data_IF_269376212184
#
_entry.id   IF_269376212184
#
_cell.length_a   1.000
_cell.length_b   1.000
_cell.length_c   1.000
_cell.angle_alpha   90.00
_cell.angle_beta   90.00
_cell.angle_gamma   90.00
#
_symmetry.space_group_name_H-M   'P 1'
#
loop_
_entity.id
_entity.type
_entity.pdbx_description
1 polymer ?
#
# COMPACT_ATOMS: atom_id res chain seq x y z
N UNK A 1 17.47 8.19 -18.89
CA UNK A 1 16.08 9.06 -19.32
C UNK A 1 14.89 9.04 -18.34
N UNK A 2 14.84 10.80 -18.49
CA UNK A 2 13.60 11.21 -17.90
C UNK A 2 12.28 11.81 -18.90
N UNK A 3 11.03 11.50 -18.38
CA UNK A 3 9.91 11.88 -19.30
C UNK A 3 9.57 13.14 -19.33
N UNK A 4 8.98 13.75 -20.33
CA UNK A 4 8.57 15.20 -20.65
C UNK A 4 7.51 15.37 -20.40
N UNK A 5 6.89 16.13 -19.85
CA UNK A 5 5.61 16.53 -19.18
C UNK A 5 5.03 17.96 -19.63
N UNK A 6 3.82 17.79 -20.16
CA UNK A 6 3.22 19.42 -20.29
C UNK A 6 2.78 19.95 -19.19
N UNK A 7 2.98 21.32 -18.90
CA UNK A 7 2.41 21.79 -17.60
C UNK A 7 0.82 21.33 -17.38
N UNK A 8 -0.09 20.77 -18.09
CA UNK A 8 -1.33 20.47 -17.51
C UNK A 8 -1.20 18.61 -17.13
N UNK A 9 -0.17 18.04 -17.71
CA UNK A 9 0.14 16.95 -16.84
C UNK A 9 0.97 16.90 -15.49
N UNK A 10 1.85 18.02 -15.46
CA UNK A 10 1.74 18.31 -14.29
C UNK A 10 1.09 18.94 -13.10
N UNK A 11 -0.23 19.51 -13.48
CA UNK A 11 -0.99 20.12 -12.38
C UNK A 11 -1.64 18.86 -12.44
N UNK A 12 -1.99 17.62 -13.47
CA UNK A 12 -3.16 16.82 -13.07
C UNK A 12 -1.99 15.64 -12.08
N UNK A 13 -0.94 15.48 -11.84
CA UNK A 13 -0.10 15.18 -11.20
C UNK A 13 0.18 15.55 -9.87
N UNK A 14 0.34 16.46 -9.82
CA UNK A 14 0.09 17.68 -7.90
C UNK A 14 -1.23 17.20 -7.73
N UNK A 15 -2.72 17.35 -8.53
CA UNK A 15 -3.68 17.22 -8.25
C UNK A 15 -4.08 16.08 -7.77
N UNK A 16 -3.99 14.94 -8.19
CA UNK A 16 -3.69 13.60 -8.12
C UNK A 16 -3.19 13.45 -6.85
N UNK A 17 -1.94 13.57 -6.33
CA UNK A 17 -0.70 14.00 -5.08
C UNK A 17 -2.11 14.41 -4.00
N UNK A 18 -2.31 15.65 -4.36
CA UNK A 18 -3.94 16.44 -3.04
C UNK A 18 -4.96 15.27 -2.95
N UNK A 19 -5.44 14.77 -3.70
CA UNK A 19 -6.67 14.32 -3.89
C UNK A 19 -6.75 13.17 -3.04
N UNK A 20 -5.38 12.53 -3.62
CA UNK A 20 -4.98 10.78 -2.63
C UNK A 20 -4.69 11.38 -1.46
N UNK A 21 -3.77 12.24 -0.96
CA UNK A 21 -3.86 12.77 0.44
C UNK A 21 -5.64 13.32 1.17
N UNK A 22 -6.13 14.23 0.82
CA UNK A 22 -7.14 13.99 1.24
C UNK A 22 -8.43 13.21 1.55
N UNK A 23 -8.29 12.05 0.73
CA UNK A 23 -9.17 10.87 0.65
C UNK A 23 -8.58 10.08 2.15
N UNK A 24 -7.04 9.55 2.02
CA UNK A 24 -6.46 9.08 2.99
C UNK A 24 -6.36 9.72 4.44
N UNK A 25 -7.12 11.52 4.67
CA UNK A 25 -7.29 12.31 5.33
C UNK A 25 -9.18 11.40 5.88
N UNK A 26 -10.03 11.71 4.94
CA UNK A 26 -10.88 11.10 5.11
C UNK A 26 -11.19 9.70 5.86
N UNK A 27 -10.45 8.75 5.63
CA UNK A 27 -10.24 7.50 6.54
C UNK A 27 -10.08 7.49 7.96
N UNK A 28 -9.21 8.28 8.16
CA UNK A 28 -8.83 8.77 9.75
C UNK A 28 -9.91 8.32 10.62
N UNK A 29 -10.99 9.13 10.71
CA UNK A 29 -12.16 9.10 11.63
C UNK A 29 -12.82 7.52 10.90
N UNK A 30 -13.01 7.06 10.30
CA UNK A 30 -14.01 6.20 9.73
C UNK A 30 -12.99 4.77 10.47
N UNK A 31 -11.68 4.90 10.50
CA UNK A 31 -10.84 3.70 11.41
C UNK A 31 -10.98 4.30 12.60
N UNK A 32 -11.70 5.00 13.27
CA UNK A 32 -11.84 5.00 15.04
C UNK A 32 -10.33 5.77 15.17
N UNK A 33 -9.23 6.43 14.14
CA UNK A 33 -8.70 7.07 14.52
C UNK A 33 -8.75 8.67 15.11
N UNK A 34 -9.53 8.94 15.99
CA UNK A 34 -9.89 10.31 16.06
C UNK A 34 -10.14 10.16 17.52
N UNK A 35 -11.41 11.25 18.01
CA UNK A 35 -11.09 12.09 19.40
C UNK A 35 -11.38 10.87 20.53
N UNK A 36 -12.11 9.81 20.55
CA UNK A 36 -12.34 8.77 21.07
C UNK A 36 -11.53 7.08 21.36
N UNK A 37 -10.72 7.40 20.56
CA UNK A 37 -9.63 6.14 20.50
C UNK A 37 -10.19 4.88 19.22
N UNK A 38 -8.96 3.93 18.88
CA UNK A 38 -8.71 3.10 18.28
C UNK A 38 -9.78 1.76 17.82
N UNK A 39 -10.59 2.10 16.99
CA UNK A 39 -11.43 0.65 16.66
C UNK A 39 -10.42 -0.55 16.15
N UNK A 40 -10.55 -1.53 17.13
CA UNK A 40 -9.75 -2.60 17.41
C UNK A 40 -10.40 -3.47 16.32
N UNK A 41 -11.50 -3.37 16.28
CA UNK A 41 -12.34 -4.40 15.02
C UNK A 41 -13.68 -3.51 14.38
N UNK A 42 -14.10 -4.02 12.99
CA UNK A 42 -14.60 -3.35 12.03
C UNK A 42 -15.94 -4.54 11.46
N UNK A 43 -16.87 -3.88 11.77
CA UNK A 43 -17.87 -4.95 10.79
C UNK A 43 -17.25 -5.02 9.38
N UNK A 44 -17.66 -6.46 9.11
CA UNK A 44 -17.26 -7.16 7.63
C UNK A 44 -17.29 -5.52 6.36
N UNK A 45 -18.83 -5.60 6.30
CA UNK A 45 -18.96 -4.59 4.99
C UNK A 45 -18.07 -2.73 5.22
N UNK A 46 -18.35 -2.53 6.50
CA UNK A 46 -17.29 -1.90 7.05
C UNK A 46 -15.66 -1.34 6.67
N UNK A 47 -14.87 -2.74 6.74
CA UNK A 47 -13.90 -2.84 6.47
C UNK A 47 -13.51 -3.33 5.31
N UNK A 48 -14.19 -3.95 4.54
CA UNK A 48 -14.07 -4.24 3.06
C UNK A 48 -14.25 -2.62 2.75
N UNK A 49 -15.14 -2.09 2.29
CA UNK A 49 -15.41 -0.21 1.80
C UNK A 49 -14.16 0.06 1.94
N UNK A 50 -13.36 0.27 3.30
CA UNK A 50 -12.10 0.93 3.64
C UNK A 50 -10.88 0.13 3.00
N UNK A 51 -10.93 -1.19 3.07
CA UNK A 51 -9.72 -1.46 2.25
C UNK A 51 -9.95 -1.34 0.57
N UNK A 52 -11.44 -0.81 0.32
CA UNK A 52 -11.50 -0.44 -1.23
C UNK A 52 -10.95 0.99 -1.52
N UNK A 53 -11.35 1.73 -0.56
CA UNK A 53 -10.90 2.83 -0.46
C UNK A 53 -9.17 3.09 -0.78
N UNK A 54 -8.66 2.31 0.24
CA UNK A 54 -6.85 2.06 0.74
C UNK A 54 -6.36 1.78 -0.93
N UNK A 55 -7.33 0.89 -1.61
CA UNK A 55 -6.71 0.20 -2.55
C UNK A 55 -6.71 1.05 -3.79
N UNK A 56 -7.25 1.63 -3.77
CA UNK A 56 -7.58 3.15 -4.76
C UNK A 56 -6.65 4.08 -4.69
N UNK A 57 -6.44 4.12 -3.49
CA UNK A 57 -5.81 5.80 -2.87
C UNK A 57 -4.19 5.39 -3.22
N UNK A 58 -3.50 3.87 -2.36
CA UNK A 58 -2.70 3.29 -2.77
C UNK A 58 -2.05 3.26 -4.59
N UNK A 59 -2.98 2.85 -5.04
CA UNK A 59 -2.94 3.25 -6.77
C UNK A 59 -2.74 4.42 -7.07
N UNK A 60 -3.27 5.62 -6.97
CA UNK A 60 -3.49 7.02 -7.34
C UNK A 60 -1.83 6.97 -6.85
N UNK A 61 -1.65 7.14 -5.37
CA UNK A 61 -0.38 7.00 -5.26
C UNK A 61 1.13 6.83 -5.90
N UNK A 62 0.75 5.62 -6.05
CA UNK A 62 1.79 4.81 -6.53
C UNK A 62 1.90 5.58 -8.37
N UNK A 63 1.13 5.45 -8.93
CA UNK A 63 1.36 5.79 -10.22
C UNK A 63 1.70 7.57 -9.63
N UNK A 64 1.62 8.61 -9.17
CA UNK A 64 1.79 10.01 -9.29
C UNK A 64 3.26 9.98 -9.04
N UNK A 65 3.85 8.80 -7.84
CA UNK A 65 5.05 8.64 -7.52
C UNK A 65 6.25 8.47 -8.37
N UNK A 66 5.40 7.49 -9.70
CA UNK A 66 5.72 6.90 -10.84
C UNK A 66 6.25 7.96 -11.98
N UNK A 67 5.55 8.85 -11.74
CA UNK A 67 5.25 9.79 -12.63
C UNK A 67 6.64 10.82 -12.46
N UNK A 68 6.24 11.33 -10.94
CA UNK A 68 7.45 12.42 -10.64
C UNK A 68 9.21 11.96 -10.43
N UNK A 69 8.85 10.21 -10.40
CA UNK A 69 10.05 9.67 -10.57
C UNK A 69 10.70 9.61 -12.06
N UNK A 70 9.53 9.76 -12.92
CA UNK A 70 9.54 9.41 -14.39
C UNK A 70 10.31 10.50 -14.77
N UNK A 71 9.57 11.71 -14.75
CA UNK A 71 9.92 13.54 -14.78
C UNK A 71 11.70 13.53 -14.41
N UNK A 72 11.93 12.91 -13.07
CA UNK A 72 13.23 13.20 -12.56
C UNK A 72 14.43 12.33 -13.41
N UNK A 73 14.00 11.04 -13.53
CA UNK A 73 14.83 10.28 -14.34
C UNK A 73 14.89 8.93 -13.66
N UNK A 74 15.56 7.68 -13.71
CA UNK A 74 16.12 6.55 -13.25
C UNK A 74 17.09 7.02 -12.71
N UNK A 75 17.78 6.18 -11.39
CA UNK A 75 18.78 6.57 -10.97
C UNK A 75 19.31 5.01 -10.83
N UNK A 76 20.80 4.57 -11.25
CA UNK A 76 21.21 3.12 -11.24
C UNK A 76 20.58 2.47 -9.69
N UNK A 77 20.37 1.61 -9.20
CA UNK A 77 20.06 0.93 -7.74
C UNK A 77 21.37 1.08 -7.89
N UNK A 78 22.33 1.49 -6.25
CA UNK A 78 23.41 1.09 -5.83
C UNK A 78 23.48 0.08 -6.01
N UNK A 79 24.51 -0.97 -6.20
CA UNK A 79 24.30 -2.09 -5.93
C UNK A 79 24.99 -2.04 -4.77
N UNK A 80 23.89 -3.12 -3.86
CA UNK A 80 24.14 -3.76 -2.66
C UNK A 80 25.95 -3.95 -2.32
N UNK A 81 26.66 -3.61 -1.69
CA UNK A 81 28.32 -3.54 -1.88
C UNK A 81 27.89 -5.66 -1.43
N UNK A 82 29.06 -6.49 -1.99
CA UNK A 82 28.77 -7.58 -2.17
C UNK A 82 28.97 -7.93 -0.37
N UNK A 83 27.96 -8.46 0.14
CA UNK A 83 27.55 -9.52 1.30
C UNK A 83 28.78 -10.72 0.83
N UNK A 84 29.70 -10.17 2.03
CA UNK A 84 30.94 -11.19 1.68
C UNK A 84 30.19 -12.73 2.03
N UNK A 85 29.96 -13.31 1.42
CA UNK A 85 29.35 -14.75 1.01
C UNK A 85 30.20 -15.32 2.53
N UNK A 86 30.10 -15.41 3.42
CA UNK A 86 30.84 -15.68 4.44
C UNK A 86 30.80 -16.03 6.20
N UNK A 87 30.62 -17.01 6.19
CA UNK A 87 30.28 -17.80 8.07
C UNK A 87 28.83 -17.31 8.56
N UNK A 88 28.00 -18.48 8.55
CA UNK A 88 27.09 -19.23 9.80
C UNK A 88 28.35 -19.12 10.81
N UNK A 89 27.66 -18.50 11.63
CA UNK A 89 28.46 -18.39 13.06
C UNK A 89 27.16 -18.19 14.34
N UNK A 90 26.24 -19.30 14.82
CA UNK A 90 25.71 -18.79 16.08
C UNK A 90 26.93 -18.21 16.98
N UNK A 91 26.50 -17.00 17.19
CA UNK A 91 26.52 -16.36 18.56
C UNK A 91 25.21 -16.13 19.25
N UNK A 92 25.03 -17.26 20.14
CA UNK A 92 24.11 -16.97 21.36
C UNK A 92 24.55 -15.83 22.43
N UNK A 93 23.70 -15.27 22.82
CA UNK A 93 23.49 -14.17 24.09
C UNK A 93 24.20 -13.19 24.53
N UNK A 94 23.98 -12.79 25.55
CA UNK A 94 22.78 -12.64 26.44
C UNK A 94 21.61 -12.07 26.15
N UNK A 95 20.69 -12.50 26.79
CA UNK A 95 19.08 -11.96 27.71
C UNK A 95 19.80 -11.44 28.60
N UNK A 96 19.41 -9.86 28.51
CA UNK A 96 19.56 -9.24 30.18
C UNK A 96 18.69 -8.07 30.10
N UNK A 97 17.08 -7.96 30.06
CA UNK A 97 16.37 -6.91 30.67
C UNK A 97 16.94 -5.13 30.60
N UNK A 98 16.22 -4.42 30.11
CA UNK A 98 15.39 -3.26 30.76
C UNK A 98 14.95 -2.70 29.85
N UNK A 99 13.71 -1.85 29.54
CA UNK A 99 13.06 -0.80 29.43
C UNK A 99 12.88 -0.07 27.91
N UNK A 100 11.48 -0.55 27.36
CA UNK A 100 10.54 0.50 26.59
C UNK A 100 11.71 1.37 24.80
N UNK A 101 11.00 0.13 24.68
CA UNK A 101 10.85 0.44 22.74
C UNK A 101 11.02 -0.77 22.17
N UNK A 102 10.00 -1.79 21.96
CA UNK A 102 9.69 -2.08 20.52
C UNK A 102 9.44 -1.44 19.20
N UNK A 103 10.07 0.14 19.00
CA UNK A 103 9.74 0.32 18.01
C UNK A 103 9.62 -0.68 16.55
N UNK A 104 8.43 -1.38 16.50
CA UNK A 104 8.67 -2.39 15.68
C UNK A 104 9.09 -1.07 14.49
N UNK A 105 9.67 -0.85 13.41
CA UNK A 105 9.95 -0.13 12.25
C UNK A 105 8.63 0.32 11.57
N UNK A 106 8.55 1.76 11.34
CA UNK A 106 7.57 2.29 10.67
C UNK A 106 6.84 1.80 9.53
N UNK A 107 5.60 1.44 9.20
CA UNK A 107 5.43 0.50 7.88
C UNK A 107 5.42 1.85 6.89
N UNK A 108 6.16 0.89 6.07
CA UNK A 108 6.70 1.47 4.38
C UNK A 108 5.51 0.91 3.25
N UNK A 109 5.60 1.93 2.76
CA UNK A 109 5.12 1.97 1.33
C UNK A 109 5.38 1.24 0.52
N UNK A 110 4.12 0.38 0.14
CA UNK A 110 4.63 -0.50 -1.20
C UNK A 110 4.62 0.08 -2.73
N UNK A 111 5.90 0.53 -3.10
CA UNK A 111 6.49 1.05 -4.57
C UNK A 111 5.71 0.17 -5.99
N UNK A 112 5.78 -1.31 -5.56
CA UNK A 112 4.99 -2.04 -6.97
C UNK A 112 3.58 -2.82 -6.62
N UNK A 113 2.67 -3.00 -7.24
CA UNK A 113 1.43 -3.72 -7.14
C UNK A 113 1.83 -4.91 -6.30
N UNK A 114 0.92 -5.13 -5.87
CA UNK A 114 1.02 -6.52 -5.66
C UNK A 114 0.52 -7.56 -6.76
N UNK A 115 1.13 -8.62 -7.08
CA UNK A 115 1.25 -9.45 -8.38
C UNK A 115 -0.35 -10.55 -8.11
N UNK A 116 -0.53 -10.61 -6.04
CA UNK A 116 -1.75 -11.22 -6.22
C UNK A 116 -2.71 -10.67 -4.56
N UNK A 117 -3.68 -10.36 -4.63
CA UNK A 117 -4.21 -9.86 -3.03
C UNK A 117 -3.45 -10.51 -1.92
N UNK A 118 -3.04 -10.34 -1.16
CA UNK A 118 -2.60 -11.01 0.40
C UNK A 118 -3.59 -11.79 0.83
N UNK A 119 -4.19 -12.87 0.91
CA UNK A 119 -5.21 -13.41 1.00
C UNK A 119 -4.73 -13.67 2.69
N UNK A 120 -5.86 -13.23 3.44
CA UNK A 120 -4.82 -13.74 4.89
C UNK A 120 -4.90 -14.58 5.15
N UNK A 121 -3.81 -14.96 5.20
CA UNK A 121 -3.31 -16.68 5.77
C UNK A 121 -3.66 -16.38 7.26
N UNK A 122 -5.26 -17.15 7.04
CA UNK A 122 -5.52 -17.59 8.47
C UNK A 122 -4.77 -18.97 8.81
N UNK A 123 -4.26 -18.84 10.08
CA UNK A 123 -3.55 -19.71 10.61
C UNK A 123 -4.62 -20.05 11.23
N UNK A 124 -4.82 -22.10 10.77
CA UNK A 124 -5.71 -22.16 11.48
C UNK A 124 -5.77 -22.52 12.90
N UNK A 125 -6.68 -21.94 13.41
CA UNK A 125 -6.97 -21.89 14.24
C UNK A 125 -7.01 -23.29 14.98
N UNK A 126 -6.45 -23.75 16.02
CA UNK A 126 -6.24 -25.18 16.97
C UNK A 126 -7.63 -25.78 17.13
N UNK A 127 -8.11 -26.55 16.50
CA UNK A 127 -9.51 -27.45 17.23
C UNK A 127 -9.73 -27.25 18.32
N UNK A 128 -10.66 -26.76 18.58
CA UNK A 128 -11.02 -26.55 20.16
C UNK A 128 -11.50 -28.27 20.70
N UNK A 129 -10.68 -28.65 21.37
CA UNK A 129 -11.39 -30.36 21.55
C UNK A 129 -12.67 -30.00 21.99
N UNK A 130 -13.31 -30.68 21.63
CA UNK A 130 -14.86 -31.40 22.31
C UNK A 130 -15.07 -30.58 23.70
N UNK A 131 -15.85 -30.02 23.53
CA UNK A 131 -16.46 -29.51 24.84
C UNK A 131 -18.27 -30.32 24.57
N UNK A 132 -18.76 -31.17 24.58
CA UNK A 132 -20.03 -32.00 24.72
C UNK A 132 -20.81 -31.20 25.37
N UNK A 133 -21.67 -30.37 25.13
CA UNK A 133 -22.96 -30.08 25.95
C UNK A 133 -23.57 -29.67 24.23
N UNK A 134 -24.91 -30.78 24.98
CA UNK A 134 -26.41 -30.13 24.11
C UNK A 134 -26.99 -28.66 24.64
N UNK A 135 -26.52 -27.77 23.20
CA UNK A 135 -27.77 -26.61 23.77
C UNK A 135 -27.56 -25.86 22.28
N UNK A 136 -29.17 -26.11 21.87
CA UNK A 136 -29.52 -24.65 20.56
C UNK A 136 -28.10 -24.46 19.27
N UNK A 137 -28.55 -24.96 18.73
CA UNK A 137 -27.59 -24.61 16.95
C UNK A 137 -27.21 -22.84 17.24
N UNK A 138 -25.96 -22.69 17.07
CA UNK A 138 -26.38 -21.13 16.95
C UNK A 138 -26.65 -20.80 15.45
N UNK A 139 -27.40 -19.84 15.49
CA UNK A 139 -28.32 -19.04 13.84
C UNK A 139 -27.03 -18.93 13.20
N UNK A 140 -26.94 -19.39 11.94
CA UNK A 140 -25.91 -18.47 11.29
C UNK A 140 -25.43 -17.16 10.93
N UNK A 141 -24.70 -16.53 11.81
CA UNK A 141 -24.43 -15.06 12.00
C UNK A 141 -24.62 -14.61 10.80
N UNK A 142 -25.19 -13.33 10.81
CA UNK A 142 -25.47 -12.89 9.45
C UNK A 142 -23.83 -11.81 9.06
N UNK A 143 -23.30 -11.88 8.03
CA UNK A 143 -22.64 -10.96 7.41
C UNK A 143 -22.03 -10.37 8.20
N UNK A 144 -23.30 -9.41 8.35
CA UNK A 144 -22.86 -8.14 9.34
C UNK A 144 -22.09 -8.39 10.91
N UNK A 145 -22.38 -9.13 11.55
CA UNK A 145 -22.07 -9.67 12.43
C UNK A 145 -20.51 -10.22 12.69
N UNK A 146 -20.00 -10.26 11.62
CA UNK A 146 -18.32 -10.72 11.75
C UNK A 146 -17.67 -9.71 11.87
N UNK A 147 -16.75 -9.47 12.86
CA UNK A 147 -15.89 -8.43 13.02
C UNK A 147 -14.24 -8.72 12.61
N UNK A 148 -13.86 -8.05 11.95
CA UNK A 148 -12.51 -8.09 11.03
C UNK A 148 -11.53 -6.84 11.94
N UNK A 149 -10.13 -7.39 12.23
CA UNK A 149 -9.52 -6.66 12.68
C UNK A 149 -8.99 -5.83 12.29
N UNK A 150 -8.73 -3.88 12.78
CA UNK A 150 -8.13 -3.11 11.70
C UNK A 150 -6.74 -2.87 11.56
N UNK A 151 -6.10 -3.43 11.99
CA UNK A 151 -4.80 -3.29 12.79
C UNK A 151 -4.14 -3.12 11.25
N UNK A 152 -4.54 -3.68 10.12
CA UNK A 152 -3.91 -3.89 8.56
C UNK A 152 -3.78 -3.01 8.01
N UNK A 153 -5.58 -2.17 7.82
CA UNK A 153 -6.07 -0.82 7.43
C UNK A 153 -5.25 0.34 7.98
N UNK A 154 -4.89 0.12 9.41
CA UNK A 154 -4.24 1.27 10.43
C UNK A 154 -2.84 0.94 9.77
N UNK A 155 -2.20 -0.17 9.73
CA UNK A 155 -0.48 -0.27 8.76
C UNK A 155 -0.67 0.54 7.38
N UNK A 156 -1.40 0.23 6.82
CA UNK A 156 -1.74 0.34 4.99
C UNK A 156 -1.84 2.05 5.37
N UNK A 157 -2.31 2.56 6.23
CA UNK A 157 -2.54 4.10 5.98
C UNK A 157 -1.51 4.56 6.29
N UNK A 158 -1.33 4.20 7.56
CA UNK A 158 -0.03 4.76 8.36
C UNK A 158 1.12 4.59 7.27
N UNK A 159 1.67 3.99 5.99
CA UNK A 159 2.32 3.39 5.53
C UNK A 159 2.20 4.76 4.50
N UNK A 160 0.64 4.99 3.85
CA UNK A 160 0.50 6.35 3.07
C UNK A 160 1.17 7.92 3.81
N UNK A 161 0.76 7.83 4.93
CA UNK A 161 0.38 8.95 5.73
C UNK A 161 2.68 9.33 5.74
N UNK A 162 3.37 8.27 5.41
CA UNK A 162 4.75 8.19 5.36
C UNK A 162 5.46 8.98 4.32
N UNK A 163 4.59 8.56 3.01
CA UNK A 163 4.48 9.21 1.58
C UNK A 163 3.95 10.65 1.49
N UNK A 164 3.10 10.76 2.12
CA UNK A 164 2.56 12.59 2.14
C UNK A 164 3.23 13.22 3.44
N UNK A 165 3.94 12.59 4.27
CA UNK A 165 4.87 13.63 5.17
C UNK A 165 6.07 13.59 4.52
N UNK A 166 7.00 12.84 3.74
CA UNK A 166 7.97 12.54 3.13
C UNK A 166 7.90 12.03 1.90
N UNK A 167 7.42 12.50 0.89
CA UNK A 167 7.05 11.84 -0.52
C UNK A 167 8.49 11.81 -1.22
N UNK A 168 9.87 12.64 -0.95
CA UNK A 168 11.08 12.31 -1.72
C UNK A 168 11.79 11.21 -1.23
N UNK A 169 11.72 10.59 -0.20
CA UNK A 169 12.44 9.26 -0.06
C UNK A 169 11.51 7.90 -1.03
N UNK A 170 10.16 8.57 -0.94
CA UNK A 170 9.68 7.23 -1.62
C UNK A 170 9.70 7.37 -3.30
N UNK A 171 9.62 8.96 -3.77
CA UNK A 171 10.32 9.15 -5.32
C UNK A 171 12.24 8.48 -5.55
N UNK A 172 12.76 8.76 -4.72
CA UNK A 172 14.44 7.96 -4.48
C UNK A 172 13.93 6.79 -4.85
N UNK A 173 12.97 6.23 -4.09
CA UNK A 173 13.16 4.35 -3.99
C UNK A 173 12.40 3.37 -5.15
N UNK A 174 11.57 4.66 -5.80
CA UNK A 174 10.88 4.55 -6.83
C UNK A 174 11.81 4.60 -8.67
N UNK A 175 12.64 5.73 -8.36
CA UNK A 175 13.85 6.19 -9.21
C UNK A 175 15.13 4.68 -9.45
N UNK A 176 15.08 4.22 -8.17
CA UNK A 176 15.92 3.10 -8.51
C UNK A 176 15.04 2.16 -8.91
N UNK A 177 13.91 1.85 -8.37
CA UNK A 177 13.15 0.75 -8.92
C UNK A 177 12.89 0.55 -10.31
N UNK A 178 13.00 1.41 -11.03
CA UNK A 178 12.57 2.32 -12.20
C UNK A 178 14.13 1.64 -13.47
N UNK A 179 14.81 1.83 -12.83
CA UNK A 179 16.47 1.02 -12.57
C UNK A 179 16.63 -0.26 -13.32
N UNK A 180 15.84 -0.86 -12.21
CA UNK A 180 15.82 -2.40 -12.22
C UNK A 180 14.87 -3.49 -12.49
N UNK A 181 13.96 -2.90 -12.45
CA UNK A 181 12.05 -3.44 -12.90
C UNK A 181 11.18 -2.32 -13.07
N UNK A 182 11.46 -1.76 -14.14
CA UNK A 182 10.30 -0.60 -14.31
C UNK A 182 9.12 -1.40 -14.96
N UNK A 183 8.73 -2.76 -15.68
CA UNK A 183 7.50 -3.27 -15.75
C UNK A 183 6.45 -4.04 -14.09
N UNK A 184 7.20 -3.93 -13.06
CA UNK A 184 7.03 -4.71 -12.13
C UNK A 184 6.27 -3.19 -10.94
N UNK A 185 6.53 -2.08 -11.33
CA UNK A 185 5.89 -0.80 -10.36
C UNK A 185 4.48 -1.00 -10.79
N UNK A 186 4.09 -0.89 -11.85
CA UNK A 186 2.81 -0.51 -12.09
C UNK A 186 1.86 -1.92 -13.20
N UNK A 187 1.06 -2.52 -13.23
CA UNK A 187 0.17 -3.07 -13.50
C UNK A 187 -1.09 -3.42 -14.01
N UNK A 188 -1.19 -3.89 -15.23
CA UNK A 188 -2.87 -3.96 -15.15
C UNK A 188 -3.76 -4.08 -14.17
N UNK A 189 -3.56 -5.26 -13.88
CA UNK A 189 -4.40 -5.72 -12.49
C UNK A 189 -4.20 -4.82 -11.11
N UNK A 190 -3.38 -4.41 -11.20
CA UNK A 190 -3.34 -2.90 -10.20
C UNK A 190 -4.02 -2.10 -10.29
N UNK A 191 -4.13 -1.77 -11.63
CA UNK A 191 -5.37 -0.45 -12.37
C UNK A 191 -6.51 -1.27 -11.72
N UNK A 192 -7.20 -1.88 -12.84
CA UNK A 192 -7.83 -3.01 -12.84
C UNK A 192 -8.90 -2.90 -11.14
N UNK A 193 -8.03 -3.66 -10.02
CA UNK A 193 -8.42 -3.68 -8.69
C UNK A 193 -9.06 -2.15 -8.33
N UNK A 194 -8.14 -1.02 -8.47
CA UNK A 194 -8.12 0.07 -7.78
C UNK A 194 -9.41 0.94 -8.70
N UNK A 195 -9.96 0.31 -9.66
CA UNK A 195 -10.66 0.77 -10.91
C UNK A 195 -12.13 0.47 -10.06
N UNK A 196 -12.35 -0.86 -9.95
CA UNK A 196 -13.58 -1.67 -9.03
C UNK A 196 -13.63 -1.27 -7.63
N UNK A 197 -12.58 -0.77 -7.17
CA UNK A 197 -12.51 -0.27 -5.68
C UNK A 197 -13.15 1.31 -5.47
N UNK A 198 -13.63 2.07 -6.36
CA UNK A 198 -14.31 3.14 -6.24
C UNK A 198 -15.42 3.29 -7.28
N UNK A 199 -16.41 3.85 -6.73
CA UNK A 199 -17.81 3.70 -7.46
C UNK A 199 -18.33 5.26 -7.55
N UNK A 200 -16.92 5.92 -7.22
CA UNK A 200 -16.86 7.60 -7.42
C UNK A 200 -16.51 7.91 -8.58
N UNK A 201 -17.52 8.49 -9.35
CA UNK A 201 -16.94 8.38 -10.99
C UNK A 201 -15.94 9.31 -11.35
N UNK A 202 -15.68 11.03 -10.59
CA UNK A 202 -15.00 11.17 -10.16
C UNK A 202 -13.50 10.99 -9.63
N UNK A 203 -13.68 10.21 -9.18
CA UNK A 203 -12.39 9.17 -8.61
C UNK A 203 -12.02 8.53 -9.65
N UNK A 204 -12.84 7.58 -10.53
CA UNK A 204 -12.61 7.08 -11.51
C UNK A 204 -11.72 7.53 -12.43
N UNK A 205 -12.27 9.07 -13.09
CA UNK A 205 -11.93 9.56 -14.21
C UNK A 205 -10.44 10.15 -13.73
N UNK A 206 -10.03 10.28 -12.64
CA UNK A 206 -8.63 11.07 -12.59
C UNK A 206 -7.96 9.91 -12.43
N UNK A 207 -8.26 8.91 -12.01
CA UNK A 207 -7.25 7.61 -12.00
C UNK A 207 -6.47 6.87 -13.68
N UNK A 208 -7.96 7.12 -14.36
CA UNK A 208 -7.74 6.65 -15.94
C UNK A 208 -6.95 7.81 -16.36
N UNK A 209 -6.92 8.91 -16.13
CA UNK A 209 -6.37 10.08 -16.44
C UNK A 209 -4.93 10.22 -15.99
N UNK A 210 -4.72 9.67 -15.02
CA UNK A 210 -3.44 9.20 -14.06
C UNK A 210 -2.74 8.68 -15.19
N UNK A 211 -3.56 7.21 -15.33
CA UNK A 211 -3.12 5.60 -15.79
C UNK A 211 -2.60 5.79 -17.23
N UNK A 212 -3.18 6.88 -17.39
CA UNK A 212 -3.05 7.40 -19.15
C UNK A 212 -1.73 7.95 -19.04
N UNK A 213 -1.02 8.48 -18.51
CA UNK A 213 0.19 9.68 -18.30
C UNK A 213 1.53 8.47 -17.74
N UNK A 214 1.01 7.26 -17.20
CA UNK A 214 1.88 6.76 -16.61
C UNK A 214 2.25 5.45 -17.44
N UNK A 215 1.10 5.03 -18.71
CA UNK A 215 1.18 4.32 -19.66
C UNK A 215 2.35 4.99 -21.07
N UNK A 216 1.90 6.71 -20.97
CA UNK A 216 3.03 6.87 -22.28
C UNK A 216 4.60 7.04 -21.15
N UNK A 217 4.75 7.55 -20.33
CA UNK A 217 6.00 7.43 -19.31
C UNK A 217 7.05 6.14 -19.50
N UNK A 218 5.96 4.68 -19.11
CA UNK A 218 6.48 3.63 -19.03
C UNK A 218 6.45 3.26 -20.13
N UNK A 219 6.06 3.76 -21.65
CA UNK A 219 6.39 3.25 -23.40
C UNK A 219 7.59 4.07 -23.54
N UNK A 220 7.87 5.10 -23.01
CA UNK A 220 8.93 6.82 -23.65
C UNK A 220 10.16 5.39 -22.66
N UNK A 221 10.22 5.00 -21.38
CA UNK A 221 11.20 4.56 -20.73
C UNK A 221 11.33 2.96 -21.25
N UNK A 222 10.80 2.77 -22.21
CA UNK A 222 10.73 0.91 -22.88
C UNK A 222 11.55 1.32 -24.37
N UNK A 223 11.56 2.53 -24.95
CA UNK A 223 12.14 2.57 -26.01
C UNK A 223 13.34 3.28 -25.96
N UNK A 224 13.44 3.92 -24.83
CA UNK A 224 15.01 4.43 -24.36
C UNK A 224 15.76 3.39 -23.85
N UNK A 225 15.32 1.78 -23.22
CA UNK A 225 16.36 1.05 -22.43
C UNK A 225 16.05 -0.44 -23.65
N UNK A 226 15.65 0.02 -24.99
CA UNK A 226 16.02 -1.43 -25.87
C UNK A 226 17.05 -1.22 -26.52
#
# INVERSE_FOLDING_TARGET
>A
MRAVFSSKALSLIRFAQVAAEMLAVALVPRLGLGRFGFTVFLPKPAYQAIAAELTFIEAMVRRALFLIAALRGAIPAQAAAPRARGEAMRMSKPAIEASGNHHAPAPRFCLTEPAEAPLPRLRPIPPLTSYSAAAAGPDPRLPEDILLPTARLVRRLRALETVFLDPEANILRMRRLMASTPQKILTRRGFDAASAASDHIVNFSLLESVQALADDAAGQLRLDTG
#
